data_IF_767262159628
#
_entry.id   IF_767262159628
#
_cell.length_a   1.000
_cell.length_b   1.000
_cell.length_c   1.000
_cell.angle_alpha   90.00
_cell.angle_beta   90.00
_cell.angle_gamma   90.00
#
_symmetry.space_group_name_H-M   'P 1'
#
loop_
_entity.id
_entity.type
_entity.pdbx_description
1 polymer ?
#
# COMPACT_ATOMS: atom_id res chain seq x y z
N UNK A 1 4.77 -4.04 -20.08
CA UNK A 1 3.60 -4.68 -19.26
C UNK A 1 3.01 -3.40 -19.19
N UNK A 2 1.46 -3.02 -19.45
CA UNK A 2 0.93 -2.17 -19.45
C UNK A 2 0.63 -1.45 -18.14
N UNK A 3 0.59 0.04 -17.67
CA UNK A 3 0.29 0.26 -16.60
C UNK A 3 -0.52 1.69 -16.89
N UNK A 4 -1.26 1.85 -15.74
CA UNK A 4 -2.28 3.26 -15.65
C UNK A 4 -1.32 4.28 -16.21
N UNK A 5 -2.00 5.37 -17.09
CA UNK A 5 -1.09 6.53 -16.95
C UNK A 5 -1.82 7.79 -16.44
N UNK A 6 -0.96 8.70 -16.74
CA UNK A 6 -1.89 10.33 -16.16
C UNK A 6 -2.61 9.82 -14.74
N UNK A 7 -2.01 9.27 -13.83
CA UNK A 7 -2.50 8.90 -12.40
C UNK A 7 -2.32 10.01 -12.02
N UNK A 8 -3.91 10.67 -11.43
CA UNK A 8 -4.08 11.79 -10.38
C UNK A 8 -3.19 11.29 -8.98
N UNK A 9 -2.49 11.86 -8.70
CA UNK A 9 -2.19 11.27 -7.47
C UNK A 9 -2.39 12.17 -6.20
N UNK A 10 -3.33 12.65 -6.30
CA UNK A 10 -3.65 13.43 -5.00
C UNK A 10 -5.07 12.88 -4.47
N UNK A 11 -6.25 12.39 -6.08
CA UNK A 11 -6.91 11.58 -5.54
C UNK A 11 -6.57 9.94 -4.76
N UNK A 12 -5.69 9.79 -5.92
CA UNK A 12 -4.80 8.40 -5.33
C UNK A 12 -4.09 8.47 -3.81
N UNK A 13 -4.40 9.58 -2.53
CA UNK A 13 -4.11 9.37 -0.76
C UNK A 13 -5.02 9.00 -0.24
N UNK A 14 -4.67 8.86 1.05
CA UNK A 14 -5.38 8.60 2.47
C UNK A 14 -5.28 6.71 2.03
N UNK A 15 -6.33 6.36 2.82
CA UNK A 15 -6.33 4.73 3.03
C UNK A 15 -6.92 4.11 2.12
N UNK A 16 -6.62 2.95 2.06
CA UNK A 16 -6.46 1.55 1.24
C UNK A 16 -6.76 0.37 2.14
N UNK A 17 -7.06 -0.43 2.06
CA UNK A 17 -7.59 -1.72 2.24
C UNK A 17 -7.35 -2.62 0.92
N UNK A 18 -6.02 -3.71 1.82
CA UNK A 18 -5.82 -4.78 1.28
C UNK A 18 -6.70 -5.79 1.14
N UNK A 19 -7.44 -6.19 -0.21
CA UNK A 19 -8.04 -7.30 -0.25
C UNK A 19 -7.50 -8.36 -0.51
N UNK A 20 -6.41 -8.28 -1.03
CA UNK A 20 -5.88 -9.56 -1.31
C UNK A 20 -4.10 -9.24 -1.85
N UNK A 21 -3.52 -9.76 -1.35
CA UNK A 21 -1.97 -10.22 -1.72
C UNK A 21 -1.08 -11.34 -2.48
N UNK A 22 -0.72 -11.05 -2.90
CA UNK A 22 0.72 -12.41 -3.34
C UNK A 22 1.49 -12.34 -1.71
N UNK A 23 1.76 -13.84 -0.79
CA UNK A 23 2.73 -13.68 -0.17
C UNK A 23 4.08 -13.05 -0.32
N UNK A 24 4.05 -11.79 0.60
CA UNK A 24 5.30 -10.82 0.61
C UNK A 24 6.47 -11.30 1.71
N UNK A 25 7.50 -11.34 1.81
CA UNK A 25 8.17 -11.81 3.16
C UNK A 25 8.20 -10.01 4.10
N UNK A 26 7.85 -9.28 3.36
CA UNK A 26 7.64 -7.82 4.47
C UNK A 26 6.48 -8.14 4.98
N UNK A 27 5.25 -8.59 4.80
CA UNK A 27 3.96 -9.03 5.57
C UNK A 27 3.94 -10.40 6.19
N UNK A 28 3.53 -10.06 7.53
CA UNK A 28 2.63 -11.37 8.02
C UNK A 28 1.94 -12.16 7.83
N UNK A 29 2.55 -13.25 7.79
CA UNK A 29 1.82 -14.31 7.33
C UNK A 29 0.41 -14.71 7.80
N UNK A 30 -0.08 -13.79 8.75
CA UNK A 30 -0.96 -13.91 9.74
C UNK A 30 -1.77 -12.78 9.67
N UNK A 31 -1.40 -11.52 8.67
CA UNK A 31 -1.85 -10.28 9.18
C UNK A 31 -3.35 -10.45 8.16
N UNK A 32 -4.08 -9.70 9.24
CA UNK A 32 -5.97 -9.27 8.91
C UNK A 32 -5.94 -7.84 9.44
N UNK A 33 -6.91 -6.90 8.57
CA UNK A 33 -7.37 -5.44 8.86
C UNK A 33 -6.13 -5.01 8.07
N UNK A 34 -5.27 -5.62 7.05
CA UNK A 34 -3.97 -4.74 6.50
C UNK A 34 -4.69 -3.50 5.47
N UNK A 35 -3.88 -2.18 5.84
CA UNK A 35 -4.48 -1.04 5.08
C UNK A 35 -3.06 -0.43 4.97
N UNK A 36 -3.02 0.69 3.71
CA UNK A 36 -2.25 1.41 3.39
C UNK A 36 -2.54 2.90 3.60
N UNK A 37 -2.15 3.64 4.13
CA UNK A 37 -1.96 5.18 4.32
C UNK A 37 -1.39 5.70 3.51
N UNK A 38 -1.26 6.93 2.41
CA UNK A 38 -0.80 7.46 1.21
C UNK A 38 -0.79 9.19 1.63
N UNK A 39 0.06 9.74 1.87
CA UNK A 39 0.14 10.90 2.25
C UNK A 39 0.68 11.54 1.48
N UNK A 40 0.75 12.84 0.67
CA UNK A 40 1.49 13.44 -0.55
C UNK A 40 2.06 14.83 0.40
N UNK A 41 3.79 14.72 0.58
CA UNK A 41 4.63 15.20 0.63
C UNK A 41 4.86 16.31 -0.33
N UNK A 42 5.68 17.74 0.45
CA UNK A 42 5.77 19.19 -0.16
C UNK A 42 6.60 19.01 -1.73
N UNK A 43 7.69 18.06 -1.50
CA UNK A 43 8.83 17.46 -2.24
C UNK A 43 7.92 16.53 -3.50
N UNK A 44 6.68 15.95 -3.18
CA UNK A 44 6.16 15.64 -4.24
C UNK A 44 6.36 13.68 -4.03
N UNK A 45 7.04 13.62 -3.28
CA UNK A 45 6.97 11.90 -2.81
C UNK A 45 5.92 11.82 -2.21
N UNK A 46 5.49 10.48 -2.28
CA UNK A 46 4.03 10.17 -1.15
C UNK A 46 4.92 9.55 0.34
N UNK A 47 4.73 9.58 1.76
CA UNK A 47 4.86 8.50 2.70
C UNK A 47 3.86 7.94 2.48
N UNK A 48 4.07 6.30 3.18
CA UNK A 48 3.61 5.37 2.79
C UNK A 48 3.81 4.71 4.56
N UNK A 49 2.51 4.39 4.97
CA UNK A 49 2.64 3.76 5.99
C UNK A 49 1.37 2.50 5.56
N UNK A 50 2.54 1.48 6.07
CA UNK A 50 1.34 0.03 5.99
C UNK A 50 1.18 -0.40 7.62
N UNK A 51 -0.10 -0.88 7.99
CA UNK A 51 -0.68 -1.35 9.05
C UNK A 51 -1.27 -2.56 8.61
N UNK A 52 -1.15 -3.99 9.77
CA UNK A 52 -1.66 -4.57 9.82
C UNK A 52 -1.92 -5.38 11.37
N UNK A 53 -2.61 -5.98 11.68
CA UNK A 53 -2.56 -6.99 12.80
C UNK A 53 -2.63 -8.41 12.71
N UNK A 54 -1.82 -8.95 13.65
CA UNK A 54 -1.68 -10.55 14.11
C UNK A 54 -1.99 -10.84 14.98
N UNK A 55 -2.92 -11.60 15.56
CA UNK A 55 -3.85 -12.13 16.66
C UNK A 55 -3.89 -10.61 17.49
N UNK A 56 -5.12 -9.90 17.16
CA UNK A 56 -5.16 -8.94 17.69
C UNK A 56 -3.95 -7.55 17.72
N UNK A 57 -2.71 -7.84 17.77
CA UNK A 57 -1.66 -6.95 18.27
C UNK A 57 -1.23 -6.47 16.47
N UNK A 58 -1.23 -5.01 16.76
CA UNK A 58 -1.19 -3.64 15.71
C UNK A 58 0.52 -3.96 15.17
N UNK A 59 0.85 -4.17 13.95
CA UNK A 59 2.36 -3.88 13.12
C UNK A 59 1.96 -3.18 12.69
N UNK A 60 3.43 -2.08 11.99
CA UNK A 60 3.65 -1.56 10.68
C UNK A 60 4.84 -1.36 10.45
N UNK A 61 4.98 -0.62 9.12
CA UNK A 61 6.43 -0.57 8.15
C UNK A 61 5.62 0.85 7.36
N UNK A 62 7.05 1.88 7.58
CA UNK A 62 6.77 3.35 7.44
C UNK A 62 7.50 3.02 6.22
N UNK A 63 7.32 4.16 4.97
CA UNK A 63 8.13 4.23 3.77
C UNK A 63 7.97 5.17 2.87
N UNK A 64 8.65 5.45 1.71
CA UNK A 64 8.43 6.64 1.00
C UNK A 64 8.53 5.86 -0.54
N UNK A 65 7.34 6.18 -1.28
CA UNK A 65 6.93 6.53 -2.30
C UNK A 65 7.64 7.60 -3.77
N UNK A 66 7.60 6.95 -4.70
CA UNK A 66 8.68 8.45 -5.51
C UNK A 66 8.42 7.26 -7.23
N UNK A 67 7.89 8.54 -8.05
CA UNK A 67 8.11 7.91 -9.60
C UNK A 67 9.32 7.56 -10.05
N UNK A 68 9.37 6.39 -10.65
CA UNK A 68 10.44 5.77 -11.18
C UNK A 68 11.26 6.80 -12.61
N UNK A 69 10.14 7.00 -13.00
CA UNK A 69 10.82 8.17 -14.10
C UNK A 69 9.83 9.73 -13.45
N UNK A 70 10.28 10.55 -13.13
CA UNK A 70 9.90 12.39 -13.23
C UNK A 70 9.38 12.59 -14.47
N UNK A 71 9.46 12.04 -16.02
CA UNK A 71 9.06 12.47 -17.20
C UNK A 71 8.16 11.67 -17.43
N UNK A 72 7.42 10.52 -17.16
CA UNK A 72 7.10 9.68 -17.69
C UNK A 72 5.49 9.76 -17.21
N UNK A 73 4.48 9.86 -17.93
CA UNK A 73 3.00 9.50 -17.38
C UNK A 73 2.65 8.05 -16.95
N UNK A 74 3.28 7.39 -17.05
CA UNK A 74 3.30 6.13 -16.46
C UNK A 74 3.25 6.11 -15.01
N UNK A 75 1.74 5.17 -14.48
CA UNK A 75 2.17 4.78 -12.60
C UNK A 75 3.32 3.81 -12.34
N UNK A 76 4.05 4.64 -12.61
CA UNK A 76 5.62 3.33 -12.39
C UNK A 76 6.39 3.98 -11.06
N UNK A 77 5.70 3.11 -10.24
CA UNK A 77 6.59 4.00 -8.54
C UNK A 77 7.52 3.36 -8.47
N UNK A 78 8.52 3.42 -7.40
CA UNK A 78 9.47 2.62 -6.49
C UNK A 78 8.82 3.32 -5.30
N UNK A 79 8.83 2.33 -4.35
CA UNK A 79 8.66 2.32 -2.84
C UNK A 79 9.61 1.42 -1.87
N UNK A 80 10.30 2.66 -1.12
CA UNK A 80 11.58 2.16 -0.25
C UNK A 80 10.83 2.35 1.10
N UNK A 81 11.07 1.14 1.54
CA UNK A 81 10.38 0.69 3.43
C UNK A 81 11.97 0.85 3.79
N UNK A 82 11.90 1.47 5.39
CA UNK A 82 12.29 1.57 6.65
C UNK A 82 12.62 0.36 7.42
N UNK A 83 13.43 -0.79 7.49
CA UNK A 83 13.02 -1.85 8.28
C UNK A 83 14.27 -1.81 9.88
N UNK A 84 13.18 -1.86 10.98
CA UNK A 84 14.31 -1.38 12.68
C UNK A 84 14.67 -2.76 12.80
N UNK A 85 16.19 -3.16 13.75
CA UNK A 85 17.37 -2.33 13.79
C UNK A 85 18.24 -3.17 14.25
N UNK A 86 18.99 -4.72 13.46
CA UNK A 86 20.12 -5.35 13.87
C UNK A 86 21.11 -5.29 13.09
N UNK A 87 21.20 -4.36 11.69
CA UNK A 87 22.71 -3.87 11.13
C UNK A 87 22.20 -3.14 10.65
N UNK A 88 23.24 -2.08 9.61
CA UNK A 88 23.06 -1.01 9.12
C UNK A 88 21.81 -1.19 8.12
N UNK A 89 20.72 0.01 8.13
CA UNK A 89 19.54 0.26 7.81
C UNK A 89 19.39 -0.05 6.03
N UNK A 90 19.52 -1.05 5.67
CA UNK A 90 19.60 -1.54 4.78
C UNK A 90 17.94 -1.08 3.87
N UNK A 91 17.84 -0.07 2.70
CA UNK A 91 16.63 0.24 2.36
C UNK A 91 16.13 -0.71 1.76
N UNK A 92 15.15 -1.40 1.76
CA UNK A 92 14.42 -2.19 0.78
C UNK A 92 13.66 -1.59 -0.01
N UNK A 93 14.25 -1.51 -1.61
CA UNK A 93 13.48 -0.39 -2.54
C UNK A 93 12.80 -1.52 -3.30
N UNK A 94 10.89 -1.52 -4.06
CA UNK A 94 10.22 -2.42 -4.47
C UNK A 94 9.61 -1.65 -5.84
N UNK A 95 9.39 -2.48 -6.81
CA UNK A 95 8.23 -1.50 -7.71
C UNK A 95 6.89 -1.62 -7.22
N UNK A 96 6.59 -0.29 -7.50
CA UNK A 96 4.66 -0.23 -7.39
C UNK A 96 4.47 0.69 -8.70
N UNK A 97 3.81 -0.46 -9.28
CA UNK A 97 3.04 -0.23 -10.46
C UNK A 97 1.89 -0.26 -10.22
N UNK A 98 0.87 0.64 -10.82
CA UNK A 98 -0.46 0.93 -10.99
C UNK A 98 -0.43 0.58 -12.04
N UNK A 99 -1.35 -1.32 -12.01
CA UNK A 99 -1.83 -1.58 -13.55
C UNK A 99 -2.82 -1.52 -13.82
N UNK A 100 -4.21 -1.17 -12.73
CA UNK A 100 -5.79 -0.64 -13.40
C UNK A 100 -5.90 0.14 -12.07
N UNK A 101 -6.69 1.03 -12.44
CA UNK A 101 -7.52 1.52 -11.38
C UNK A 101 -8.60 2.29 -11.49
N UNK A 102 -9.71 2.28 -11.24
CA UNK A 102 -11.39 3.09 -11.84
C UNK A 102 -11.61 4.14 -11.67
N UNK A 103 -12.46 4.44 -12.61
CA UNK A 103 -12.41 6.43 -12.33
C UNK A 103 -12.54 6.78 -11.73
N UNK A 104 -13.13 6.51 -10.40
CA UNK A 104 -13.69 6.97 -9.32
C UNK A 104 -12.66 6.48 -8.03
N UNK A 105 -11.33 5.81 -8.29
CA UNK A 105 -10.38 5.32 -7.25
C UNK A 105 -11.02 4.74 -5.79
N UNK A 106 -11.89 4.04 -6.34
CA UNK A 106 -12.39 3.27 -5.14
C UNK A 106 -11.79 1.30 -4.75
N UNK A 107 -11.02 0.85 -5.94
CA UNK A 107 -10.10 0.25 -6.42
C UNK A 107 -9.10 0.21 -7.30
N UNK A 108 -7.80 -0.67 -7.01
CA UNK A 108 -6.67 -0.90 -7.82
C UNK A 108 -6.12 -1.74 -7.55
N UNK A 109 -5.48 -2.48 -8.58
CA UNK A 109 -4.71 -3.24 -8.98
C UNK A 109 -3.18 -2.72 -9.17
N UNK A 110 -2.26 -3.64 -8.14
CA UNK A 110 -0.73 -3.12 -7.86
C UNK A 110 0.34 -4.40 -8.51
N UNK A 111 0.99 -4.09 -8.68
CA UNK A 111 2.15 -5.41 -9.48
C UNK A 111 3.39 -4.46 -9.61
N UNK A 112 4.32 -5.07 -9.99
CA UNK A 112 5.64 -5.14 -10.47
C UNK A 112 6.47 -5.88 -11.67
N UNK A 113 7.17 -5.28 -12.50
CA UNK A 113 7.70 -6.29 -14.40
C UNK A 113 7.71 -7.43 -13.37
N UNK A 114 8.59 -7.93 -12.16
CA UNK A 114 8.95 -8.87 -12.10
C UNK A 114 7.67 -10.37 -11.72
N UNK A 115 6.45 -10.12 -11.53
CA UNK A 115 5.35 -10.07 -11.16
C UNK A 115 5.37 -10.89 -9.70
N UNK A 116 6.74 -10.94 -8.88
CA UNK A 116 6.88 -11.60 -7.76
C UNK A 116 5.40 -11.32 -6.58
N UNK A 117 5.40 -10.14 -7.02
CA UNK A 117 4.18 -8.80 -5.81
C UNK A 117 3.23 -8.74 -6.49
N UNK A 118 1.73 -8.81 -6.12
CA UNK A 118 0.33 -8.39 -6.74
C UNK A 118 -0.50 -7.87 -5.84
N UNK A 119 -1.21 -6.68 -5.42
CA UNK A 119 -2.04 -6.16 -4.26
C UNK A 119 -3.23 -5.89 -4.80
N UNK A 120 -4.34 -6.58 -4.45
CA UNK A 120 -5.48 -5.81 -4.63
C UNK A 120 -6.32 -4.67 -3.95
N UNK A 121 -6.32 -3.36 -4.15
CA UNK A 121 -6.70 -2.84 -2.42
C UNK A 121 -8.29 -1.97 -3.16
N UNK A 122 -8.79 -1.33 -1.95
CA UNK A 122 -10.15 -1.15 -1.94
C UNK A 122 -9.92 0.05 -1.13
N UNK A 123 -11.08 0.84 -1.39
CA UNK A 123 -11.30 2.23 -0.40
C UNK A 123 -12.34 1.49 0.73
N UNK A 124 -13.16 0.91 0.18
CA UNK A 124 -14.15 0.08 1.06
C UNK A 124 -13.17 -1.49 1.93
N UNK A 125 -13.83 -1.73 2.79
CA UNK A 125 -13.08 -2.78 3.53
C UNK A 125 -13.26 -4.20 3.00
N UNK A 126 -14.68 -4.21 2.32
CA UNK A 126 -14.98 -5.65 1.18
C UNK A 126 -15.27 -4.76 -0.21
N UNK A 127 -15.27 -6.13 -1.08
CA UNK A 127 -15.19 -5.66 -2.30
C UNK A 127 -16.22 -6.64 -3.29
N UNK A 128 -16.62 -5.87 -3.99
CA UNK A 128 -17.79 -7.08 -5.04
C UNK A 128 -17.42 -7.61 -4.99
N UNK A 129 -17.81 -9.34 -5.46
CA UNK A 129 -16.87 -10.44 -6.27
C UNK A 129 -16.88 -10.56 -7.51
N UNK A 130 -18.00 -9.74 -8.39
CA UNK A 130 -17.63 -9.06 -9.66
C UNK A 130 -15.78 -8.49 -10.17
N UNK A 131 -16.26 -7.61 -9.65
CA UNK A 131 -15.24 -6.57 -9.45
C UNK A 131 -13.98 -7.44 -8.81
N UNK A 132 -13.74 -8.26 -7.86
CA UNK A 132 -12.64 -9.22 -7.87
C UNK A 132 -12.45 -9.97 -8.74
N UNK A 133 -12.97 -10.91 -9.11
CA UNK A 133 -13.34 -11.79 -9.89
C UNK A 133 -12.48 -10.61 -11.31
N UNK A 134 -13.05 -9.50 -11.71
CA UNK A 134 -12.54 -8.73 -12.62
C UNK A 134 -11.07 -8.23 -12.71
N UNK A 135 -10.40 -8.12 -11.62
CA UNK A 135 -9.03 -7.71 -11.14
C UNK A 135 -8.60 -8.84 -11.04
N UNK A 136 -8.61 -9.98 -10.96
CA UNK A 136 -7.99 -11.53 -10.59
C UNK A 136 -7.86 -11.52 -12.11
N UNK A 137 -8.69 -11.52 -13.10
CA UNK A 137 -9.00 -12.04 -14.76
C UNK A 137 -7.57 -10.34 -15.36
N UNK A 138 -7.69 -9.57 -14.89
CA UNK A 138 -6.51 -8.42 -15.67
C UNK A 138 -5.50 -9.03 -14.53
N UNK A 139 -5.26 -9.01 -13.85
CA UNK A 139 -3.71 -9.80 -13.19
C UNK A 139 -3.34 -11.01 -14.29
N UNK A 140 -4.01 -12.00 -14.37
CA UNK A 140 -3.83 -12.89 -15.31
C UNK A 140 -3.72 -13.05 -16.75
N UNK A 141 -4.23 -11.93 -17.56
CA UNK A 141 -4.52 -11.66 -18.69
C UNK A 141 -2.63 -10.56 -18.52
N UNK A 142 -1.84 -9.71 -18.04
CA UNK A 142 -0.10 -9.32 -17.47
C UNK A 142 0.08 -11.00 -17.55
N UNK A 143 -0.61 -11.92 -17.27
CA UNK A 143 0.91 -13.45 -16.91
C UNK A 143 0.87 -13.28 -15.14
N UNK A 144 0.28 -12.71 -14.85
CA UNK A 144 0.92 -13.23 -13.09
C UNK A 144 -0.03 -14.72 -12.87
N UNK A 145 0.47 -15.06 -11.99
CA UNK A 145 0.22 -16.82 -11.58
C UNK A 145 -0.85 -16.45 -10.64
N UNK A 146 -2.22 -16.16 -10.32
CA UNK A 146 -3.08 -15.56 -9.75
C UNK A 146 -3.84 -16.66 -8.57
N UNK A 147 -3.10 -18.03 -8.72
CA UNK A 147 -3.13 -19.00 -8.17
C UNK A 147 -2.44 -18.36 -6.62
N UNK A 148 -1.52 -17.70 -6.57
CA UNK A 148 -0.58 -16.99 -5.58
C UNK A 148 -1.38 -16.10 -4.49
N UNK A 149 -2.99 -15.77 -5.46
CA UNK A 149 -3.87 -14.85 -4.78
C UNK A 149 -3.96 -14.92 -3.44
N UNK A 150 -3.87 -14.57 -2.29
CA UNK A 150 -4.68 -14.33 -0.70
C UNK A 150 -5.47 -13.61 -0.18
N UNK A 151 -6.59 -13.87 -0.14
CA UNK A 151 -7.40 -13.02 0.17
C UNK A 151 -6.99 -12.08 1.67
N UNK A 152 -6.63 -11.13 2.02
CA UNK A 152 -6.56 -10.92 3.15
C UNK A 152 -7.92 -10.58 4.20
N UNK A 153 -8.09 -11.17 5.49
CA UNK A 153 -9.41 -10.89 6.16
C UNK A 153 -9.66 -9.58 6.55
N UNK A 154 -10.69 -8.57 6.39
CA UNK A 154 -11.03 -7.78 7.02
C UNK A 154 -12.73 -8.04 7.92
N UNK A 155 -12.50 -7.24 8.75
CA UNK A 155 -13.61 -7.20 10.23
C UNK A 155 -14.02 -6.30 9.89
N UNK A 156 -15.29 -5.73 9.71
CA UNK A 156 -16.54 -4.81 10.32
C UNK A 156 -16.36 -4.17 11.48
N UNK A 157 -15.66 -4.47 12.34
CA UNK A 157 -15.80 -4.03 13.38
C UNK A 157 -14.26 -3.34 13.72
N UNK A 158 -14.13 -2.32 14.05
CA UNK A 158 -13.13 -1.13 14.27
C UNK A 158 -12.24 -1.86 15.06
N UNK A 159 -10.72 -2.73 14.35
CA UNK A 159 -9.56 -2.66 15.53
C UNK A 159 -9.27 -1.66 16.78
N UNK A 160 -8.64 -2.36 17.78
CA UNK A 160 -8.45 -1.38 18.58
C UNK A 160 -7.47 -0.57 18.06
N UNK A 161 -6.91 0.95 17.87
CA UNK A 161 -5.67 1.02 17.67
C UNK A 161 -5.46 1.30 15.73
N UNK A 162 -6.74 1.47 15.09
CA UNK A 162 -6.78 2.14 13.78
C UNK A 162 -7.02 3.36 13.86
N UNK A 163 -6.82 4.72 14.87
CA UNK A 163 -6.59 6.02 14.80
C UNK A 163 -6.00 5.72 12.94
N UNK A 164 -6.27 7.09 12.47
CA UNK A 164 -5.42 7.39 11.43
C UNK A 164 -4.44 8.37 11.88
N UNK A 165 -3.39 8.51 11.41
CA UNK A 165 -1.60 9.42 12.03
C UNK A 165 -2.34 10.40 11.98
N UNK A 166 -3.17 10.91 12.99
CA UNK A 166 -3.50 12.70 12.69
C UNK A 166 -2.12 13.24 12.65
N UNK A 167 -2.13 13.54 11.03
CA UNK A 167 -1.35 14.54 10.92
C UNK A 167 -1.13 15.92 12.29
N UNK A 168 -0.09 15.59 12.77
CA UNK A 168 0.16 16.94 13.76
C UNK A 168 1.53 17.44 13.26
N UNK A 169 1.58 17.99 12.18
CA UNK A 169 2.71 19.20 12.66
C UNK A 169 2.14 19.49 13.59
N UNK A 170 3.97 20.02 14.40
CA UNK A 170 3.61 20.41 16.38
C UNK A 170 3.87 19.17 17.22
N UNK A 171 4.32 18.14 16.92
CA UNK A 171 4.69 17.64 18.48
C UNK A 171 6.54 17.59 18.68
N UNK A 172 6.86 17.85 18.43
CA UNK A 172 8.47 18.18 18.93
C UNK A 172 9.15 19.29 19.93
N UNK A 173 8.09 20.50 20.30
CA UNK A 173 8.40 22.04 20.89
C UNK A 173 8.32 21.51 22.02
N UNK A 174 8.09 19.83 22.92
CA UNK A 174 7.97 19.87 24.24
C UNK A 174 9.18 19.06 24.62
N UNK A 175 10.23 19.24 24.72
CA UNK A 175 11.23 18.54 25.38
C UNK A 175 12.55 19.44 25.84
N UNK A 176 12.02 20.90 25.52
CA UNK A 176 13.71 21.86 26.17
C UNK A 176 13.36 22.53 26.99
N UNK A 177 12.60 22.25 28.21
CA UNK A 177 12.16 23.13 29.43
C UNK A 177 11.09 22.12 29.93
N UNK A 178 11.96 21.65 31.15
CA UNK A 178 11.34 20.58 31.50
C UNK A 178 12.66 20.08 33.17
N UNK A 179 13.54 20.70 33.04
CA UNK A 179 13.93 21.26 34.99
C UNK A 179 14.42 22.11 34.97
#
# INVERSE_FOLDING_TARGET
MEVVKNLDIKRYMGKWYEIASFPSFFQPKKGENTSAFYTLNEDGTVHVLNVTFVNGKKDSIEGTAYKADPKSDEAKLKVKFYVPPFLPIIPVTGDYWVLYIDEDYQYVLVGGPTKKYLWILCRQKHMDEEIYNMLEQKAKDLGYDVSKLHKTPQSDSRPEGEDVPQDKGIWWIKSLFGK
#
